data_IF_117706275440
#
_entry.id   IF_117706275440
#
_cell.length_a   1.000
_cell.length_b   1.000
_cell.length_c   1.000
_cell.angle_alpha   90.00
_cell.angle_beta   90.00
_cell.angle_gamma   90.00
#
_symmetry.space_group_name_H-M   'P 1'
#
loop_
_entity.id
_entity.type
_entity.pdbx_description
1 polymer ?
#
# COMPACT_ATOMS: atom_id res chain seq x y z
N UNK A 1 34.62 15.03 24.93
CA UNK A 1 34.24 14.40 24.31
C UNK A 1 32.87 14.21 24.42
N UNK A 2 32.56 13.84 23.02
CA UNK A 2 31.11 13.86 22.09
C UNK A 2 30.03 12.91 23.01
N UNK A 3 29.34 12.95 23.80
CA UNK A 3 28.95 11.94 24.15
C UNK A 3 27.76 11.10 23.04
N UNK A 4 27.84 10.04 23.02
CA UNK A 4 27.26 9.02 21.76
C UNK A 4 26.43 8.66 22.45
N UNK A 5 25.54 8.92 23.00
CA UNK A 5 24.48 8.30 23.85
C UNK A 5 23.44 8.39 22.76
N UNK A 6 22.75 7.37 22.47
CA UNK A 6 21.33 7.17 21.53
C UNK A 6 20.93 7.86 20.61
N UNK A 7 21.61 7.80 18.98
CA UNK A 7 20.95 7.79 18.44
C UNK A 7 19.90 6.43 17.78
N UNK A 8 19.15 6.69 17.96
CA UNK A 8 18.02 5.60 17.58
C UNK A 8 18.32 4.98 16.38
N UNK A 9 17.60 3.67 16.56
CA UNK A 9 17.92 2.59 15.19
C UNK A 9 17.24 3.01 14.33
N UNK A 10 17.36 3.34 13.12
CA UNK A 10 16.68 2.95 11.96
C UNK A 10 15.13 2.44 12.07
N UNK A 11 14.90 1.26 13.05
CA UNK A 11 13.88 0.43 13.34
C UNK A 11 12.89 1.27 14.37
N UNK A 12 13.74 2.08 15.33
CA UNK A 12 13.09 2.95 16.34
C UNK A 12 12.62 4.48 16.15
N UNK A 13 12.93 5.17 14.72
CA UNK A 13 12.53 6.00 14.50
C UNK A 13 11.37 6.69 14.58
N UNK A 14 10.55 7.40 15.34
CA UNK A 14 9.30 7.12 15.00
C UNK A 14 8.54 8.41 13.98
N UNK A 15 7.70 8.18 13.37
CA UNK A 15 7.08 9.08 12.49
C UNK A 15 7.05 10.78 13.05
N UNK A 16 7.34 11.63 12.65
CA UNK A 16 7.36 12.82 13.11
C UNK A 16 6.17 13.75 12.51
N UNK A 17 5.29 14.57 13.10
CA UNK A 17 3.96 15.32 12.58
C UNK A 17 4.44 15.61 10.93
N UNK A 18 5.38 16.36 10.67
CA UNK A 18 5.23 16.86 9.64
C UNK A 18 5.69 15.72 8.58
N UNK A 19 6.36 14.33 8.91
CA UNK A 19 6.07 13.08 8.20
C UNK A 19 4.66 12.16 7.93
N UNK A 20 3.96 12.89 9.17
CA UNK A 20 2.25 11.85 8.87
C UNK A 20 1.76 13.06 7.62
N UNK A 21 1.60 14.19 8.22
CA UNK A 21 1.17 14.87 6.94
C UNK A 21 1.41 14.89 5.53
N UNK A 22 2.83 14.62 5.40
CA UNK A 22 3.53 14.19 3.95
C UNK A 22 3.00 13.01 3.38
N UNK A 23 2.91 12.22 4.38
CA UNK A 23 2.22 10.35 4.38
C UNK A 23 1.18 10.78 3.85
N UNK A 24 -0.11 11.76 4.26
CA UNK A 24 -1.74 11.51 4.15
C UNK A 24 -1.17 12.79 2.51
N UNK A 25 -0.76 13.52 2.69
CA UNK A 25 -0.82 14.46 1.28
C UNK A 25 -0.37 13.77 -0.28
N UNK A 26 0.14 12.09 0.13
CA UNK A 26 0.40 11.51 -0.89
C UNK A 26 -0.56 10.45 -1.15
N UNK A 27 -2.12 10.36 -0.46
CA UNK A 27 -3.31 9.51 -0.41
C UNK A 27 -4.02 10.25 -1.18
N UNK A 28 -5.00 9.43 -2.04
CA UNK A 28 -6.20 9.97 -2.84
C UNK A 28 -7.44 8.66 -2.23
N UNK A 29 -8.06 9.82 -0.95
CA UNK A 29 -9.41 9.42 -0.51
C UNK A 29 -10.36 8.78 -0.89
N UNK A 30 -10.72 6.94 -1.64
CA UNK A 30 -12.08 7.06 -1.75
C UNK A 30 -13.42 7.49 -1.02
N UNK A 31 -14.90 7.70 -1.45
CA UNK A 31 -15.32 7.68 -0.30
C UNK A 31 -15.82 6.55 0.64
N UNK A 32 -16.75 6.53 1.02
CA UNK A 32 -17.73 5.63 1.69
C UNK A 32 -16.80 4.20 2.30
N UNK A 33 -16.89 3.20 1.94
CA UNK A 33 -15.81 1.81 2.00
C UNK A 33 -15.24 1.68 0.78
N UNK A 34 -14.71 2.91 0.19
CA UNK A 34 -13.70 2.61 -0.87
C UNK A 34 -12.50 2.78 -0.95
N UNK A 35 -11.19 2.36 -1.17
CA UNK A 35 -9.96 2.27 -1.07
C UNK A 35 -9.23 3.65 -0.83
N UNK A 36 -8.25 4.00 0.30
CA UNK A 36 -7.55 4.99 -0.11
C UNK A 36 -5.98 4.78 -0.75
N UNK A 37 -5.31 5.53 -1.61
CA UNK A 37 -4.65 5.05 -2.78
C UNK A 37 -3.13 5.96 -2.17
N UNK A 38 -2.40 4.93 -2.01
CA UNK A 38 -0.72 5.57 -2.39
C UNK A 38 -0.68 6.02 -3.75
N UNK A 39 -0.54 7.63 -3.63
CA UNK A 39 0.30 7.99 -4.96
C UNK A 39 1.50 8.61 -4.72
N UNK A 40 2.63 8.26 -4.26
CA UNK A 40 3.40 8.78 -3.81
C UNK A 40 4.41 7.52 -4.43
N UNK A 41 6.03 7.63 -3.88
CA UNK A 41 7.03 5.97 -5.26
C UNK A 41 6.33 5.14 -4.45
N UNK A 42 6.52 3.96 -5.65
CA UNK A 42 6.24 2.36 -5.91
C UNK A 42 7.58 1.72 -6.06
N UNK A 43 7.78 1.09 -5.38
CA UNK A 43 8.91 0.10 -5.77
C UNK A 43 9.07 -0.89 -6.56
N UNK A 44 10.15 -1.05 -7.66
CA UNK A 44 10.01 -2.09 -8.64
C UNK A 44 11.40 -2.80 -8.65
N UNK A 45 11.28 -4.71 -8.08
CA UNK A 45 10.00 -5.16 -8.56
C UNK A 45 8.84 -5.26 -8.03
N UNK A 46 8.99 -5.30 -6.42
CA UNK A 46 7.43 -5.15 -5.93
C UNK A 46 6.44 -5.29 -6.19
N UNK A 47 6.11 -3.55 -6.65
CA UNK A 47 5.27 -3.19 -6.31
C UNK A 47 4.44 -2.50 -5.30
N UNK A 48 5.24 -2.55 -4.23
CA UNK A 48 4.36 -1.86 -3.14
C UNK A 48 4.74 -0.29 -3.24
N UNK A 49 3.78 0.50 -2.75
CA UNK A 49 4.36 2.12 -2.20
C UNK A 49 5.00 1.96 -1.35
N UNK A 50 6.05 2.89 -0.97
CA UNK A 50 7.44 3.68 0.03
C UNK A 50 7.31 4.27 -0.13
N UNK A 51 7.70 4.59 1.71
CA UNK A 51 7.52 5.55 2.75
C UNK A 51 8.94 5.98 3.01
N UNK A 52 9.47 6.78 3.18
CA UNK A 52 10.76 7.93 3.85
C UNK A 52 10.59 8.14 4.66
N UNK A 53 11.11 8.40 5.60
CA UNK A 53 11.31 9.71 6.80
C UNK A 53 12.57 9.81 7.27
N UNK A 54 12.73 11.36 7.80
CA UNK A 54 14.49 11.15 8.26
C UNK A 54 13.79 12.05 9.76
N UNK A 55 14.86 11.70 10.83
CA UNK A 55 14.94 13.23 11.66
C UNK A 55 16.44 12.95 11.93
N UNK A 56 17.35 13.98 11.82
CA UNK A 56 18.96 14.51 11.95
C UNK A 56 18.94 13.27 10.96
N UNK A 57 20.14 12.78 11.35
CA UNK A 57 20.83 11.67 10.74
C UNK A 57 20.19 10.41 10.50
N UNK A 58 19.16 10.12 10.96
CA UNK A 58 18.39 8.52 10.84
C UNK A 58 17.42 9.08 9.91
N UNK A 59 17.55 7.80 9.28
CA UNK A 59 16.53 8.13 8.44
C UNK A 59 15.50 6.21 8.33
N UNK A 60 14.62 5.82 8.08
CA UNK A 60 13.75 4.77 7.52
C UNK A 60 12.88 4.90 6.43
N UNK A 61 12.60 3.20 6.37
CA UNK A 61 11.49 3.46 5.32
C UNK A 61 10.97 2.25 5.55
N UNK A 62 9.59 2.53 5.54
CA UNK A 62 8.47 1.27 5.13
C UNK A 62 7.87 1.00 3.89
N UNK A 63 7.23 -0.11 3.67
CA UNK A 63 5.88 -0.38 2.50
C UNK A 63 4.78 1.21 3.16
N UNK A 64 4.24 1.73 2.18
CA UNK A 64 3.13 2.81 2.66
C UNK A 64 1.96 2.12 3.22
N UNK A 65 1.30 1.02 2.95
CA UNK A 65 0.72 -0.05 3.89
C UNK A 65 1.18 0.01 5.22
N UNK A 66 2.06 -0.60 5.74
CA UNK A 66 2.99 -0.77 7.04
C UNK A 66 3.19 0.44 7.54
N UNK A 67 3.55 1.54 6.89
CA UNK A 67 3.26 2.79 7.47
C UNK A 67 2.11 3.50 7.81
N UNK A 68 1.19 2.72 7.48
CA UNK A 68 -0.78 3.36 7.58
C UNK A 68 -0.86 2.72 9.02
N UNK A 69 -0.63 1.12 8.82
CA UNK A 69 -0.84 0.36 10.59
C UNK A 69 0.12 1.01 11.31
N UNK A 70 1.16 1.40 10.99
CA UNK A 70 2.36 2.01 12.35
C UNK A 70 1.60 3.16 13.03
N UNK A 71 0.99 3.90 12.22
CA UNK A 71 -0.17 5.09 12.69
C UNK A 71 -1.06 4.61 13.16
N UNK A 72 -1.86 3.64 12.82
CA UNK A 72 -3.16 2.95 13.57
C UNK A 72 -2.50 2.43 14.77
N UNK A 73 -1.62 1.29 14.71
CA UNK A 73 -1.04 0.82 15.98
C UNK A 73 -0.70 1.96 16.83
N UNK A 74 0.56 2.89 16.69
CA UNK A 74 1.50 3.10 17.50
C UNK A 74 2.58 2.68 17.45
N UNK A 75 2.37 1.11 17.06
CA UNK A 75 3.98 0.49 16.97
C UNK A 75 3.94 -0.58 15.63
N UNK A 76 5.55 -1.02 15.45
CA UNK A 76 5.09 -1.88 14.09
C UNK A 76 4.52 -3.00 13.75
N UNK A 77 3.91 -3.42 12.97
CA UNK A 77 3.49 -4.70 12.87
C UNK A 77 3.94 -5.53 13.62
N UNK A 78 3.52 -6.32 14.34
CA UNK A 78 4.15 -7.73 15.57
C UNK A 78 5.12 -8.52 14.51
N UNK A 79 5.81 -9.32 15.60
CA UNK A 79 6.52 -10.23 14.82
C UNK A 79 5.51 -11.39 14.58
N UNK A 80 5.36 -12.27 13.36
CA UNK A 80 4.68 -13.15 13.25
C UNK A 80 3.49 -13.35 12.80
N UNK A 81 3.19 -11.17 12.36
CA UNK A 81 2.17 -10.56 11.62
C UNK A 81 2.33 -10.03 10.22
N UNK A 82 1.68 -9.86 9.08
CA UNK A 82 1.83 -9.25 8.21
C UNK A 82 0.26 -8.28 8.03
N UNK A 83 0.70 -7.33 7.40
CA UNK A 83 -0.32 -6.30 6.53
C UNK A 83 -0.81 -6.99 5.63
N UNK A 84 -2.21 -7.34 5.79
CA UNK A 84 -3.01 -7.80 4.70
C UNK A 84 -4.04 -7.02 3.99
N UNK A 85 -3.93 -6.91 2.95
CA UNK A 85 -4.63 -6.03 1.82
C UNK A 85 -6.12 -7.05 1.73
N UNK A 86 -6.80 -7.37 2.33
CA UNK A 86 -8.84 -8.04 2.51
C UNK A 86 -8.81 -7.30 0.89
N UNK A 87 -8.77 -5.75 0.54
CA UNK A 87 -9.30 -5.27 -0.48
C UNK A 87 -8.19 -6.00 -2.20
N UNK A 88 -7.07 -6.44 -1.80
CA UNK A 88 -6.49 -7.38 -2.89
C UNK A 88 -5.77 -5.90 -3.61
N UNK A 89 -5.61 -4.93 -3.17
CA UNK A 89 -5.21 -3.70 -3.81
C UNK A 89 -3.29 -3.23 -3.29
N UNK A 90 -2.50 -3.64 -3.59
CA UNK A 90 -0.81 -3.26 -2.71
C UNK A 90 -0.84 -2.04 -2.95
N UNK A 91 -1.35 -0.73 -2.95
CA UNK A 91 -0.93 0.82 -3.14
C UNK A 91 -2.56 1.09 -2.14
N UNK A 92 -3.05 0.28 -1.11
CA UNK A 92 -4.54 0.66 -0.70
C UNK A 92 -3.58 0.97 1.11
N UNK A 93 -3.65 1.60 1.36
CA UNK A 93 -3.32 2.26 2.83
C UNK A 93 -4.60 2.85 3.66
N UNK A 94 -5.50 1.82 3.32
CA UNK A 94 -6.94 2.49 4.04
C UNK A 94 -6.99 1.39 5.40
N UNK A 95 -6.71 1.51 6.88
CA UNK A 95 -6.59 0.66 8.15
C UNK A 95 -8.27 0.28 8.38
N UNK A 96 -8.60 -1.09 7.60
CA UNK A 96 -9.95 -1.33 8.27
C UNK A 96 -10.10 -2.67 7.62
N UNK A 97 -10.99 -3.01 8.57
CA UNK A 97 -11.16 -4.92 8.23
C UNK A 97 -11.24 -5.08 6.64
N UNK A 98 -11.84 -4.39 6.01
CA UNK A 98 -11.84 -4.46 4.57
C UNK A 98 -11.23 -4.42 3.27
N UNK A 99 -9.95 -3.36 3.92
CA UNK A 99 -9.13 -3.00 3.36
C UNK A 99 -7.53 -3.05 3.61
N UNK A 100 -6.80 -2.89 4.42
CA UNK A 100 -5.79 -3.27 5.16
C UNK A 100 -5.72 -3.91 6.85
N UNK A 101 -5.67 -4.65 7.16
CA UNK A 101 -5.97 -5.33 8.50
C UNK A 101 -4.63 -5.88 9.10
N UNK A 102 -4.38 -6.21 10.26
CA UNK A 102 -2.67 -7.10 10.55
C UNK A 102 -3.84 -8.59 10.59
N UNK A 103 -2.99 -8.94 9.66
CA UNK A 103 -3.25 -10.59 10.21
C UNK A 103 -2.38 -11.92 10.32
N UNK A 104 -2.35 -13.12 10.86
CA UNK A 104 -1.40 -13.96 10.73
C UNK A 104 -1.02 -14.52 9.25
N UNK A 105 -0.12 -15.26 9.03
CA UNK A 105 0.29 -15.72 7.46
C UNK A 105 -1.05 -16.84 7.10
N UNK A 106 -1.08 -17.36 8.30
CA UNK A 106 -2.74 -18.42 8.12
C UNK A 106 -3.86 -17.63 7.56
N UNK A 107 -3.89 -16.55 8.43
CA UNK A 107 -5.64 -16.37 8.25
C UNK A 107 -5.51 -15.09 6.73
N UNK A 108 -4.10 -15.10 6.16
CA UNK A 108 -4.19 -14.17 4.71
C UNK A 108 -4.55 -15.45 3.56
N UNK A 109 -3.73 -16.67 4.03
CA UNK A 109 -3.60 -18.01 2.83
C UNK A 109 -5.01 -18.21 3.02
N UNK A 110 -5.46 -18.25 4.53
CA UNK A 110 -7.59 -18.77 4.23
C UNK A 110 -8.54 -18.01 3.60
N UNK A 111 -8.18 -16.70 3.98
CA UNK A 111 -8.32 -15.84 2.94
C UNK A 111 -8.66 -15.44 1.84
N UNK A 112 -6.95 -15.56 1.33
CA UNK A 112 -7.12 -15.87 -0.23
C UNK A 112 -7.83 -17.38 -0.34
N UNK A 113 -7.88 -18.13 -0.34
CA UNK A 113 -8.50 -19.64 -0.59
C UNK A 113 -9.81 -19.06 -1.10
N UNK A 114 -10.89 -18.55 0.15
CA UNK A 114 -11.90 -17.96 0.69
C UNK A 114 -12.00 -17.16 -0.38
N UNK A 115 -11.35 -16.41 -0.96
CA UNK A 115 -11.65 -15.44 -2.39
C UNK A 115 -11.38 -15.90 -3.40
N UNK A 116 -11.18 -16.93 -3.59
CA UNK A 116 -11.03 -17.61 -4.91
C UNK A 116 -9.89 -17.08 -5.64
N UNK A 117 -8.58 -16.55 -4.51
CA UNK A 117 -7.43 -16.10 -4.73
C UNK A 117 -6.32 -16.78 -5.36
N UNK A 118 -6.52 -18.27 -3.92
CA UNK A 118 -5.76 -19.55 -4.06
C UNK A 118 -5.94 -20.38 -4.75
N UNK A 119 -5.68 -20.04 -6.82
CA UNK A 119 -5.34 -20.75 -7.73
C UNK A 119 -4.00 -21.41 -7.39
N UNK A 120 -4.19 -22.77 -7.95
CA UNK A 120 -2.67 -23.42 -7.71
C UNK A 120 -1.46 -23.07 -8.12
N UNK A 121 -0.38 -24.17 -8.48
CA UNK A 121 0.85 -23.15 -9.02
C UNK A 121 1.17 -22.62 -9.95
N UNK A 122 -0.40 -22.34 -10.75
CA UNK A 122 -0.09 -21.06 -11.62
C UNK A 122 0.88 -20.10 -10.96
N UNK A 123 1.97 -19.28 -11.59
CA UNK A 123 2.68 -18.36 -11.07
C UNK A 123 1.98 -16.95 -11.36
N UNK A 124 1.38 -17.19 -9.43
CA UNK A 124 0.60 -15.51 -9.41
C UNK A 124 1.43 -14.61 -10.09
N UNK A 125 1.01 -13.67 -11.12
CA UNK A 125 1.66 -12.78 -12.20
C UNK A 125 2.69 -12.16 -11.00
N UNK A 126 4.01 -12.37 -11.49
CA UNK A 126 5.06 -11.81 -10.94
C UNK A 126 4.89 -10.78 -10.55
N UNK A 127 5.89 -10.70 -9.41
CA UNK A 127 6.65 -9.15 -9.09
C UNK A 127 6.19 -7.93 -9.98
N UNK A 128 6.76 -7.82 -11.34
CA UNK A 128 6.76 -7.13 -12.23
C UNK A 128 5.19 -6.67 -13.35
N UNK A 129 4.15 -7.61 -12.78
CA UNK A 129 2.98 -7.39 -13.38
C UNK A 129 2.32 -6.96 -12.03
N UNK A 130 2.60 -6.67 -10.45
CA UNK A 130 2.28 -5.94 -9.56
C UNK A 130 2.25 -5.06 -9.43
N UNK A 131 3.71 -4.90 -10.18
CA UNK A 131 4.53 -3.28 -9.99
C UNK A 131 3.98 -2.47 -11.74
N UNK A 132 3.75 -2.61 -12.28
CA UNK A 132 2.67 -2.30 -14.07
C UNK A 132 1.56 -2.30 -13.20
N UNK A 133 0.72 -3.04 -12.79
CA UNK A 133 -0.86 -2.76 -12.24
C UNK A 133 -0.74 -1.35 -10.64
N UNK A 134 0.26 -1.22 -9.96
CA UNK A 134 0.47 -0.37 -9.07
C UNK A 134 0.24 0.96 -9.83
N UNK A 135 1.55 0.85 -11.09
CA UNK A 135 1.67 2.08 -11.40
C UNK A 135 -0.03 2.49 -12.33
N UNK A 136 -0.15 1.70 -13.17
CA UNK A 136 -1.59 2.19 -13.68
C UNK A 136 -2.46 2.79 -12.74
N UNK A 137 -3.13 1.63 -11.26
CA UNK A 137 -3.60 2.01 -10.51
C UNK A 137 -3.54 3.58 -9.77
N UNK A 138 -2.07 3.56 -9.47
CA UNK A 138 -1.59 5.38 -9.78
C UNK A 138 -1.72 6.64 -10.50
N UNK A 139 -1.60 5.98 -11.42
CA UNK A 139 -2.08 7.33 -12.90
C UNK A 139 -3.49 7.08 -12.64
N UNK A 140 -4.20 6.20 -12.62
CA UNK A 140 -5.84 6.62 -12.65
C UNK A 140 -6.18 7.56 -11.39
N UNK A 141 -5.65 7.56 -10.38
CA UNK A 141 -6.70 8.18 -9.18
C UNK A 141 -5.50 9.24 -9.24
N UNK A 142 -4.30 10.02 -9.58
CA UNK A 142 -3.31 10.83 -8.54
C UNK A 142 -3.78 12.33 -8.95
N UNK A 143 -4.51 12.66 -10.14
CA UNK A 143 -5.57 13.92 -9.77
C UNK A 143 -6.93 13.95 -9.13
N UNK A 144 -6.96 12.67 -8.42
CA UNK A 144 -8.53 12.61 -7.68
C UNK A 144 -8.76 11.17 -8.00
N UNK A 145 -10.09 11.37 -6.82
CA UNK A 145 -10.64 9.75 -6.93
C UNK A 145 -11.37 9.30 -8.01
N UNK A 146 -10.96 8.45 -9.14
CA UNK A 146 -12.29 8.35 -9.98
C UNK A 146 -12.40 6.18 -9.59
N UNK A 147 -13.33 6.28 -9.62
CA UNK A 147 -14.05 4.85 -9.35
C UNK A 147 -13.29 4.20 -10.22
N UNK A 148 -13.72 4.32 -11.68
CA UNK A 148 -14.24 3.70 -12.54
C UNK A 148 -12.71 3.38 -14.01
N UNK A 149 -12.32 4.62 -13.66
CA UNK A 149 -10.20 4.38 -13.85
C UNK A 149 -9.97 3.82 -13.02
N UNK A 150 -10.06 3.76 -11.71
CA UNK A 150 -9.20 2.48 -10.80
C UNK A 150 -9.58 0.99 -11.44
N UNK A 151 -10.78 0.79 -11.41
CA UNK A 151 -11.46 -0.44 -11.69
C UNK A 151 -10.95 -1.08 -13.17
N UNK A 152 -10.94 -0.05 -13.72
CA UNK A 152 -10.09 -0.34 -15.22
C UNK A 152 -8.85 -0.78 -15.18
N UNK A 153 -8.21 -0.25 -14.53
CA UNK A 153 -6.58 -0.05 -14.23
C UNK A 153 -6.29 -1.06 -13.19
N UNK A 154 -7.26 -1.86 -12.79
CA UNK A 154 -7.22 -3.50 -11.85
C UNK A 154 -7.05 -4.16 -12.59
N UNK A 155 -7.99 -4.14 -13.68
CA UNK A 155 -8.24 -5.32 -14.41
C UNK A 155 -7.13 -5.36 -15.30
N UNK A 156 -6.17 -4.44 -15.64
CA UNK A 156 -5.70 -4.08 -16.67
C UNK A 156 -5.77 -3.59 -18.34
N UNK A 157 -7.55 -3.40 -17.89
CA UNK A 157 -7.63 -2.88 -19.39
C UNK A 157 -7.81 -1.44 -19.57
N UNK A 158 -6.91 -0.70 -20.15
CA UNK A 158 -7.12 0.91 -20.69
C UNK A 158 -8.23 1.31 -20.62
N UNK A 159 -8.84 1.73 -20.40
CA UNK A 159 -9.70 2.66 -20.56
C UNK A 159 -9.61 3.46 -21.41
N UNK A 160 -10.23 3.42 -23.25
CA UNK A 160 -9.43 4.85 -24.08
C UNK A 160 -11.05 4.99 -23.99
N UNK A 161 -11.14 6.64 -23.74
CA UNK A 161 -12.14 7.58 -23.61
C UNK A 161 -13.10 7.40 -25.12
N UNK A 162 -11.89 7.09 -26.03
CA UNK A 162 -12.35 7.44 -27.55
C UNK A 162 -12.94 5.84 -27.97
N UNK A 163 -13.23 5.28 -27.55
CA UNK A 163 -12.94 3.50 -27.48
C UNK A 163 -14.86 3.63 -27.62
N UNK A 164 -15.35 3.52 -28.89
CA UNK A 164 -16.66 3.07 -28.78
C UNK A 164 -17.42 1.78 -28.20
N UNK A 165 -18.47 1.64 -27.45
CA UNK A 165 -18.62 0.79 -25.99
C UNK A 165 -19.72 -0.26 -27.21
N UNK A 166 -19.25 -2.02 -26.87
CA UNK A 166 -19.23 -2.44 -27.47
C UNK A 166 -20.57 -3.14 -27.27
N UNK A 167 -21.57 -2.02 -27.43
CA UNK A 167 -23.23 -2.59 -27.03
C UNK A 167 -23.93 -2.36 -28.96
#
# INVERSE_FOLDING_TARGET
MIDRSSVPSSQELAPTARAVQRFWSNVVRGPGNECWIWVGPISTPDGYGRFTWQTKSVRRTLSAHRFALLLELGEDVPAGYIGEHACCEPLCVRVHEHHLRVATQAENIDYAVFRGRHVGNQRGAGSELRAERSMRVRSAVINGWDKEALHSARAGIVHDPEQIPLW
#
